data_IF_208415117363
#
_entry.id   IF_208415117363
#
_cell.length_a   1.000
_cell.length_b   1.000
_cell.length_c   1.000
_cell.angle_alpha   90.00
_cell.angle_beta   90.00
_cell.angle_gamma   90.00
#
_symmetry.space_group_name_H-M   'P 1'
#
loop_
_entity.id
_entity.type
_entity.pdbx_description
1 polymer ?
#
# COMPACT_ATOMS: atom_id res chain seq x y z
N UNK A 1 -8.22 14.30 -10.64
CA UNK A 1 -6.64 15.26 -11.20
C UNK A 1 -6.22 14.75 -9.72
N UNK A 2 -4.97 13.98 -9.97
CA UNK A 2 -4.09 13.76 -9.23
C UNK A 2 -3.21 14.81 -8.70
N UNK A 3 -2.92 14.98 -7.45
CA UNK A 3 -2.35 16.27 -6.99
C UNK A 3 -1.18 15.69 -5.71
N UNK A 4 -1.61 14.90 -5.38
CA UNK A 4 -0.29 14.03 -3.94
C UNK A 4 0.60 14.88 -4.09
N UNK A 5 1.84 14.90 -4.92
CA UNK A 5 2.86 15.54 -5.40
C UNK A 5 2.74 17.19 -5.43
N UNK A 6 1.58 17.91 -5.26
CA UNK A 6 1.09 18.92 -4.71
C UNK A 6 1.65 19.84 -2.92
N UNK A 7 0.85 18.93 -2.33
CA UNK A 7 1.44 18.92 -1.23
C UNK A 7 1.29 17.58 -0.45
N UNK A 8 3.20 16.74 -0.31
CA UNK A 8 2.28 15.74 0.23
C UNK A 8 1.96 15.53 2.09
N UNK A 9 2.52 16.63 2.76
CA UNK A 9 2.41 16.54 4.09
C UNK A 9 0.62 16.58 4.30
N UNK A 10 -0.42 17.27 3.62
CA UNK A 10 -1.51 17.28 3.16
C UNK A 10 -2.32 16.03 3.07
N UNK A 11 -1.33 15.45 1.75
CA UNK A 11 -2.28 14.44 1.19
C UNK A 11 -2.01 12.72 1.74
N UNK A 12 -0.75 13.22 2.54
CA UNK A 12 -0.62 11.83 3.27
C UNK A 12 -1.06 11.74 4.22
N UNK A 13 -1.52 12.90 5.05
CA UNK A 13 -2.44 12.76 6.05
C UNK A 13 -3.65 12.92 6.11
N UNK A 14 -4.29 13.45 4.94
CA UNK A 14 -5.76 12.82 4.84
C UNK A 14 -5.73 11.27 4.45
N UNK A 15 -4.76 10.61 4.26
CA UNK A 15 -4.91 9.59 3.50
C UNK A 15 -4.81 8.53 4.36
N UNK A 16 -3.68 8.75 5.68
CA UNK A 16 -3.50 8.06 6.93
C UNK A 16 -5.11 8.11 7.95
N UNK A 17 -5.22 9.43 8.11
CA UNK A 17 -6.72 9.29 9.00
C UNK A 17 -7.28 8.51 8.13
N UNK A 18 -8.19 8.72 6.89
CA UNK A 18 -9.24 7.67 6.80
C UNK A 18 -8.98 6.15 7.18
N UNK A 19 -7.33 5.90 6.83
CA UNK A 19 -6.93 4.55 6.67
C UNK A 19 -7.15 4.05 8.18
N UNK A 20 -6.78 5.01 9.24
CA UNK A 20 -6.92 4.58 10.78
C UNK A 20 -8.41 4.31 11.19
N UNK A 21 -9.54 5.18 10.33
CA UNK A 21 -10.65 5.26 10.60
C UNK A 21 -11.02 3.87 10.46
N UNK A 22 -12.10 3.37 11.81
CA UNK A 22 -12.62 2.14 11.91
C UNK A 22 -13.26 1.90 10.27
N UNK A 23 -14.32 2.52 9.83
CA UNK A 23 -15.01 2.31 8.90
C UNK A 23 -14.75 2.47 7.77
N UNK A 24 -13.50 3.84 7.21
CA UNK A 24 -13.69 4.53 6.47
C UNK A 24 -12.30 3.99 5.58
N UNK A 25 -12.14 2.76 5.76
CA UNK A 25 -10.90 1.98 5.22
C UNK A 25 -10.84 1.91 3.43
N UNK A 26 -12.46 2.22 2.75
CA UNK A 26 -12.41 2.17 1.18
C UNK A 26 -12.13 3.64 1.05
N UNK A 27 -12.74 4.59 1.88
CA UNK A 27 -12.67 6.02 1.36
C UNK A 27 -11.16 6.54 1.36
N UNK A 28 -9.85 5.65 2.25
CA UNK A 28 -8.92 5.54 2.16
C UNK A 28 -8.41 5.33 0.79
N UNK A 29 -9.00 4.21 0.40
CA UNK A 29 -8.41 3.27 -1.10
C UNK A 29 -8.78 4.38 -2.52
N UNK A 30 -10.15 4.91 -2.10
CA UNK A 30 -10.61 6.28 -3.42
C UNK A 30 -9.75 7.26 -3.51
N UNK A 31 -9.81 7.94 -2.30
CA UNK A 31 -8.62 9.00 -1.96
C UNK A 31 -7.20 8.49 -2.92
N UNK A 32 -6.35 7.38 -2.47
CA UNK A 32 -5.76 6.90 -3.36
C UNK A 32 -5.34 6.79 -4.88
N UNK A 33 -6.54 6.11 -5.31
CA UNK A 33 -6.93 6.33 -6.59
C UNK A 33 -6.38 7.47 -7.59
N UNK A 34 -7.55 8.14 -6.64
CA UNK A 34 -8.15 9.53 -7.12
C UNK A 34 -6.75 10.80 -6.88
N UNK A 35 -6.05 10.58 -5.85
CA UNK A 35 -5.22 11.84 -5.68
C UNK A 35 -3.76 11.32 -6.24
N UNK A 36 -3.27 9.92 -6.19
CA UNK A 36 -1.56 9.31 -6.12
C UNK A 36 -1.26 8.44 -7.65
N UNK A 37 -2.30 7.57 -7.68
CA UNK A 37 -2.25 6.33 -8.70
C UNK A 37 -1.95 6.91 -10.09
N UNK A 38 -2.30 7.81 -10.57
CA UNK A 38 -1.42 8.66 -11.77
C UNK A 38 -1.08 10.11 -11.57
N UNK A 39 -0.48 10.14 -10.36
CA UNK A 39 0.70 11.05 -9.62
C UNK A 39 1.87 10.40 -10.18
N UNK A 40 2.76 11.16 -11.78
CA UNK A 40 3.56 10.94 -12.04
C UNK A 40 5.10 11.11 -10.90
N UNK A 41 4.54 12.49 -10.57
CA UNK A 41 5.38 13.10 -9.79
C UNK A 41 6.22 12.37 -8.29
N UNK A 42 4.74 12.04 -7.93
CA UNK A 42 4.91 11.03 -6.41
C UNK A 42 5.46 10.20 -6.56
N UNK A 43 5.27 8.96 -8.06
CA UNK A 43 6.09 7.93 -8.38
C UNK A 43 7.24 8.26 -8.32
N UNK A 44 8.08 9.45 -9.22
CA UNK A 44 9.22 9.97 -9.31
C UNK A 44 10.18 10.23 -8.41
N UNK A 45 9.04 10.61 -6.97
CA UNK A 45 9.58 11.32 -5.93
C UNK A 45 10.08 9.66 -4.89
N UNK A 46 9.49 8.77 -5.36
CA UNK A 46 9.81 7.67 -4.20
C UNK A 46 10.98 6.52 -5.01
N UNK A 47 11.60 6.03 -4.02
CA UNK A 47 12.88 5.03 -4.53
C UNK A 47 12.15 3.47 -4.52
N UNK A 48 13.01 2.48 -5.58
CA UNK A 48 12.35 1.47 -5.56
C UNK A 48 13.29 0.40 -4.10
N UNK A 49 12.32 0.12 -3.51
CA UNK A 49 12.74 -1.14 -2.33
C UNK A 49 12.49 -2.54 -2.18
N UNK A 50 13.08 -3.27 -1.82
CA UNK A 50 12.63 -4.81 -1.57
C UNK A 50 12.15 -4.91 -0.57
N UNK A 51 11.72 -4.40 0.33
CA UNK A 51 10.75 -4.58 1.85
C UNK A 51 10.31 -5.93 1.94
N UNK A 52 11.18 -7.00 2.40
CA UNK A 52 11.12 -8.48 2.25
C UNK A 52 9.67 -8.85 3.19
N UNK A 53 9.91 -8.21 4.50
CA UNK A 53 9.01 -8.30 5.57
C UNK A 53 7.36 -7.89 5.33
N UNK A 54 7.50 -6.71 4.20
CA UNK A 54 6.16 -5.71 3.83
C UNK A 54 5.82 -7.08 2.60
N UNK A 55 6.15 -7.55 2.13
CA UNK A 55 6.07 -8.56 0.66
C UNK A 55 5.58 -9.14 1.37
N UNK A 56 6.28 -10.22 2.43
CA UNK A 56 5.70 -11.32 3.28
C UNK A 56 4.28 -11.36 3.77
N UNK A 57 4.03 -10.28 4.38
CA UNK A 57 3.24 -9.93 4.64
C UNK A 57 1.53 -9.68 3.98
N UNK A 58 1.96 -9.20 3.08
CA UNK A 58 0.68 -8.45 1.55
C UNK A 58 0.95 -10.42 1.48
N UNK A 59 1.66 -11.05 1.10
CA UNK A 59 1.14 -12.65 0.51
C UNK A 59 0.41 -13.02 1.39
N UNK A 60 0.42 -13.19 3.03
CA UNK A 60 -0.48 -13.47 3.61
C UNK A 60 -1.48 -12.95 3.91
N UNK A 61 -2.11 -11.49 3.65
CA UNK A 61 -2.64 -10.93 3.59
C UNK A 61 -3.86 -11.23 1.91
N UNK A 62 -3.16 -11.62 1.14
CA UNK A 62 -3.96 -12.17 -0.30
C UNK A 62 -3.86 -13.46 -0.42
N UNK A 63 -3.13 -13.99 0.57
CA UNK A 63 -3.37 -15.48 0.41
C UNK A 63 -5.36 -15.48 1.20
N UNK A 64 -4.59 -15.18 2.34
CA UNK A 64 -6.25 -15.12 3.13
C UNK A 64 -7.71 -14.56 2.37
N UNK A 65 -7.48 -13.40 1.72
CA UNK A 65 -8.26 -13.09 0.34
C UNK A 65 -9.26 -13.78 -0.73
N UNK A 66 -7.85 -14.56 -1.16
CA UNK A 66 -7.80 -15.47 -2.24
C UNK A 66 -8.56 -17.01 -1.30
N UNK A 67 -8.45 -17.67 -0.29
CA UNK A 67 -9.23 -18.57 0.65
C UNK A 67 -7.77 -19.38 -0.11
N UNK A 68 -6.34 -19.32 -0.94
CA UNK A 68 -5.12 -20.29 -0.82
C UNK A 68 -4.02 -19.79 -0.72
N UNK A 69 -3.07 -20.62 -0.58
CA UNK A 69 -1.81 -19.50 -0.82
C UNK A 69 -1.74 -19.04 -2.35
N UNK A 70 -0.82 -18.13 -2.22
CA UNK A 70 -0.26 -17.93 -3.46
C UNK A 70 0.85 -16.79 -3.07
N UNK A 71 1.71 -17.00 -4.10
CA UNK A 71 2.84 -16.04 -4.03
C UNK A 71 2.84 -14.85 -4.86
N UNK A 72 3.69 -13.59 -3.82
CA UNK A 72 3.60 -12.15 -5.06
C UNK A 72 4.71 -12.45 -6.09
N UNK A 73 4.03 -11.76 -7.50
CA UNK A 73 4.61 -11.34 -8.22
C UNK A 73 5.31 -10.51 -8.81
N UNK A 74 6.18 -10.17 -9.57
CA UNK A 74 6.53 -8.81 -9.86
C UNK A 74 6.74 -7.54 -9.02
N UNK A 75 6.37 -7.88 -7.89
CA UNK A 75 6.23 -6.86 -6.29
C UNK A 75 7.32 -5.41 -7.20
N UNK A 76 6.82 -4.40 -7.07
CA UNK A 76 7.47 -2.86 -6.94
C UNK A 76 7.08 -2.75 -6.08
N UNK A 77 8.19 -2.31 -4.91
CA UNK A 77 7.60 -1.41 -3.71
C UNK A 77 8.42 0.03 -4.07
N UNK A 78 7.75 1.02 -3.86
CA UNK A 78 8.50 2.54 -3.91
C UNK A 78 7.95 3.17 -2.78
N UNK A 79 9.29 3.81 -2.16
CA UNK A 79 9.29 4.08 -1.02
C UNK A 79 9.64 5.51 -0.97
N UNK A 80 8.68 6.79 -0.23
CA UNK A 80 8.97 8.34 -0.39
C UNK A 80 9.28 8.36 1.24
N UNK A 81 10.80 8.18 1.26
CA UNK A 81 11.53 8.17 2.04
C UNK A 81 11.21 9.10 3.02
N UNK A 82 11.29 10.17 3.01
CA UNK A 82 11.15 11.61 3.59
C UNK A 82 9.41 11.84 4.66
N UNK A 83 9.07 11.16 3.99
CA UNK A 83 7.48 10.83 4.67
C UNK A 83 7.65 9.00 5.19
N UNK A 84 7.91 8.65 5.08
CA UNK A 84 7.88 7.07 6.11
C UNK A 84 6.82 6.43 5.64
N UNK A 85 6.83 6.67 4.10
CA UNK A 85 5.21 6.23 3.48
C UNK A 85 5.80 5.26 2.20
N UNK A 86 5.40 3.86 2.10
CA UNK A 86 5.50 2.94 1.23
C UNK A 86 3.95 2.24 0.14
N UNK A 87 4.57 2.56 -0.53
CA UNK A 87 3.24 2.26 -1.85
C UNK A 87 3.87 1.13 -3.06
N UNK A 88 3.32 0.48 -3.96
CA UNK A 88 3.58 -0.47 -5.02
C UNK A 88 2.16 -1.16 -5.09
N UNK A 89 2.49 -1.96 -6.22
CA UNK A 89 1.76 -3.23 -6.54
C UNK A 89 2.78 -4.15 -6.56
N UNK A 90 1.98 -5.67 -7.30
CA UNK A 90 2.02 -6.82 -7.43
C UNK A 90 0.85 -7.81 -7.98
N UNK A 91 1.54 -8.68 -9.18
CA UNK A 91 0.60 -9.90 -9.44
C UNK A 91 0.61 -10.81 -8.04
N UNK A 92 -1.07 -11.59 -8.66
CA UNK A 92 -1.23 -12.57 -7.63
C UNK A 92 -2.53 -13.50 -8.41
N UNK A 93 -2.44 -14.32 -8.41
CA UNK A 93 -3.22 -15.45 -8.94
C UNK A 93 -4.51 -14.77 -10.45
N UNK A 94 -3.20 -14.03 -11.20
CA UNK A 94 -4.09 -13.34 -12.19
C UNK A 94 -5.07 -11.90 -11.59
N UNK A 95 -4.31 -11.68 -10.71
CA UNK A 95 -4.78 -10.06 -9.75
C UNK A 95 -3.58 -9.07 -9.44
N UNK A 96 -4.40 -7.65 -9.66
CA UNK A 96 -3.32 -6.67 -9.35
C UNK A 96 -3.46 -6.60 -7.82
N UNK A 97 -2.57 -6.44 -7.41
CA UNK A 97 -2.34 -6.03 -5.48
C UNK A 97 -2.11 -4.71 -5.65
N UNK A 98 -2.63 -4.20 -5.56
CA UNK A 98 -2.24 -2.31 -5.22
C UNK A 98 -2.08 -2.44 -3.46
N UNK A 99 -0.70 -1.49 -3.06
CA UNK A 99 -1.14 -1.07 -1.86
C UNK A 99 -0.33 0.03 -1.47
N UNK A 100 -0.37 0.66 0.10
CA UNK A 100 0.67 1.61 0.40
C UNK A 100 0.82 1.20 2.41
N UNK A 101 1.28 1.45 2.60
CA UNK A 101 1.78 1.27 4.17
C UNK A 101 2.48 2.78 4.77
N UNK A 102 1.83 3.01 6.07
CA UNK A 102 2.05 4.23 6.54
C UNK A 102 3.47 3.65 7.88
N UNK A 103 4.93 3.92 7.60
CA UNK A 103 5.62 2.98 8.88
C UNK A 103 5.37 3.60 10.27
N UNK A 104 4.82 5.06 10.75
CA UNK A 104 4.98 5.98 11.52
C UNK A 104 3.34 4.87 12.26
N UNK A 105 2.53 4.45 12.15
CA UNK A 105 1.46 3.50 12.32
C UNK A 105 1.96 1.72 12.32
N UNK A 106 3.00 1.72 11.43
CA UNK A 106 2.64 0.37 11.27
C UNK A 106 1.64 -0.43 10.31
N UNK A 107 0.58 0.17 9.95
CA UNK A 107 -0.22 -0.10 8.83
C UNK A 107 -0.51 0.14 7.50
N UNK A 108 -1.25 -0.17 6.90
CA UNK A 108 -1.40 -0.22 5.24
C UNK A 108 -2.49 -0.61 5.20
N UNK A 109 -2.73 -0.75 3.48
CA UNK A 109 -4.10 -0.93 2.88
C UNK A 109 -3.51 -1.96 1.75
N UNK A 110 -4.01 -3.10 2.02
CA UNK A 110 -3.79 -4.18 0.16
C UNK A 110 -5.21 -3.89 -0.04
N UNK A 111 -5.26 -3.85 -1.64
CA UNK A 111 -6.17 -4.00 -2.28
C UNK A 111 -6.08 -5.14 -3.59
N UNK A 112 -7.00 -6.35 -3.54
CA UNK A 112 -6.78 -6.90 -4.55
C UNK A 112 -8.11 -6.93 -5.94
N UNK A 113 -7.19 -6.50 -7.28
CA UNK A 113 -7.79 -6.11 -8.39
C UNK A 113 -7.90 -6.93 -9.51
N UNK A 114 -9.62 -7.19 -9.93
CA UNK A 114 -10.80 -7.65 -9.10
C UNK A 114 -10.11 -8.42 -8.39
N UNK A 115 -11.26 -8.54 -7.08
CA UNK A 115 -11.37 -9.71 -5.76
C UNK A 115 -12.09 -10.45 -6.26
N UNK A 116 -11.98 -11.58 -5.33
CA UNK A 116 -12.45 -12.49 -5.65
C UNK A 116 -14.22 -12.48 -6.25
N UNK A 117 -14.92 -12.10 -5.54
CA UNK A 117 -16.20 -11.86 -6.37
C UNK A 117 -16.66 -10.88 -7.30
N UNK A 118 -15.50 -10.02 -7.86
CA UNK A 118 -15.71 -9.39 -9.26
C UNK A 118 -15.22 -8.61 -8.68
N UNK A 119 -15.31 -8.06 -7.22
CA UNK A 119 -15.44 -6.32 -7.42
C UNK A 119 -13.82 -6.31 -6.65
N UNK A 120 -13.42 -4.88 -6.19
CA UNK A 120 -12.46 -4.50 -5.71
C UNK A 120 -12.54 -5.02 -4.00
N UNK A 121 -11.67 -6.10 -3.47
CA UNK A 121 -11.14 -5.87 -2.33
C UNK A 121 -10.48 -5.62 -0.96
N UNK A 122 -10.49 -4.75 -0.08
CA UNK A 122 -9.58 -4.25 0.58
C UNK A 122 -9.43 -4.88 1.93
N UNK A 123 -7.96 -4.78 2.58
CA UNK A 123 -7.75 -5.28 3.62
C UNK A 123 -6.16 -4.57 3.94
N UNK A 124 -6.81 -3.84 5.39
CA UNK A 124 -6.48 -3.46 6.59
C UNK A 124 -5.25 -4.48 6.89
N UNK A 125 -3.85 -3.95 7.05
CA UNK A 125 -2.79 -5.29 7.77
C UNK A 125 -2.22 -4.09 9.16
N UNK A 126 -1.00 -4.95 9.50
CA UNK A 126 -0.29 -4.44 10.39
C UNK A 126 1.08 -4.87 10.40
N UNK A 127 2.14 -4.71 10.46
CA UNK A 127 3.15 -4.93 10.94
C UNK A 127 3.80 -5.49 12.02
N UNK A 128 3.44 -5.99 12.91
CA UNK A 128 4.14 -6.16 14.54
C UNK A 128 5.44 -6.24 14.18
N UNK A 129 5.90 -5.33 15.01
CA UNK A 129 7.68 -5.24 15.26
C UNK A 129 7.97 -4.44 14.00
N UNK A 130 7.37 -3.28 13.52
CA UNK A 130 7.72 -2.53 12.26
C UNK A 130 8.76 -3.03 11.09
N UNK A 131 8.98 -1.86 10.43
CA UNK A 131 10.26 -2.46 9.32
C UNK A 131 11.39 -2.15 10.05
N UNK A 132 12.71 -2.80 9.74
CA UNK A 132 14.04 -2.34 9.82
C UNK A 132 14.39 -1.65 9.13
N UNK A 133 15.14 -1.01 9.73
CA UNK A 133 15.38 0.53 9.16
C UNK A 133 17.11 0.11 8.55
N UNK A 134 17.23 -0.84 7.22
CA UNK A 134 18.71 -1.12 6.76
C UNK A 134 19.65 -0.11 7.00
N UNK A 135 19.28 1.09 7.01
CA UNK A 135 20.83 2.46 7.23
C UNK A 135 20.44 3.14 8.66
N UNK A 136 19.90 1.97 9.75
CA UNK A 136 19.86 2.31 11.09
C UNK A 136 21.19 0.88 11.52
N UNK A 137 22.28 1.00 11.20
CA UNK A 137 23.07 0.21 12.00
C UNK A 137 24.54 0.65 11.89
#
# INVERSE_FOLDING_TARGET
>A
MNSASKDFPHHLGVLRERMLHPTDYELAVNYFLEEFAGDREFVRASDPEKMPKLVAVLGHVVSRAIGRRVELEGTLVSYLRAHRFVHGNAQADGRVVLFFYFQDDDAGVAMLIPGVRGEMEVARFRLKGGLVDPQRN
#
